data_IF_798631855161
#
_entry.id   IF_798631855161
#
_cell.length_a   1.000
_cell.length_b   1.000
_cell.length_c   1.000
_cell.angle_alpha   90.00
_cell.angle_beta   90.00
_cell.angle_gamma   90.00
#
_symmetry.space_group_name_H-M   'P 1'
#
loop_
_entity.id
_entity.type
_entity.pdbx_description
1 polymer ?
#
# COMPACT_ATOMS: atom_id res chain seq x y z
N UNK A 1 -18.06 5.03 -3.33
CA UNK A 1 -17.21 3.56 -3.08
C UNK A 1 -16.80 3.81 -1.46
N UNK A 2 -16.70 2.75 -1.37
CA UNK A 2 -16.56 2.22 0.06
C UNK A 2 -15.02 2.90 0.35
N UNK A 3 -14.48 3.53 1.53
CA UNK A 3 -12.83 3.61 1.93
C UNK A 3 -12.29 2.58 1.45
N UNK A 4 -12.58 1.51 1.98
CA UNK A 4 -11.84 -0.15 1.87
C UNK A 4 -11.65 -0.37 0.39
N UNK A 5 -12.80 -0.09 -0.21
CA UNK A 5 -12.37 -0.67 -2.14
C UNK A 5 -11.78 0.53 -2.70
N UNK A 6 -11.59 1.94 -1.94
CA UNK A 6 -10.84 3.12 -2.30
C UNK A 6 -9.33 2.76 -2.30
N UNK A 7 -8.98 2.39 -0.57
CA UNK A 7 -7.74 2.43 -0.88
C UNK A 7 -6.94 0.88 -1.42
N UNK A 8 -7.70 -0.31 -1.64
CA UNK A 8 -7.95 -1.59 -2.59
C UNK A 8 -7.24 -1.09 -3.28
N UNK A 9 -8.17 -0.25 -4.61
CA UNK A 9 -8.40 0.05 -5.57
C UNK A 9 -6.79 0.85 -5.97
N UNK A 10 -6.40 1.69 -5.37
CA UNK A 10 -5.40 2.06 -5.07
C UNK A 10 -4.47 1.65 -5.18
N UNK A 11 -3.72 0.45 -4.13
CA UNK A 11 -2.90 -0.12 -4.04
C UNK A 11 -2.31 -1.13 -4.84
N UNK A 12 -4.02 -1.92 -5.63
CA UNK A 12 -3.64 -2.59 -6.47
C UNK A 12 -3.14 -2.04 -7.76
N UNK A 13 -3.81 -0.78 -8.16
CA UNK A 13 -3.26 0.31 -9.13
C UNK A 13 -1.96 0.57 -8.46
N UNK A 14 -1.32 0.61 -8.00
CA UNK A 14 0.33 0.88 -7.61
C UNK A 14 1.18 -0.54 -7.95
N UNK A 15 0.59 -1.87 -7.55
CA UNK A 15 0.94 -2.92 -7.60
C UNK A 15 1.41 -3.14 -9.64
N UNK A 16 0.00 -2.90 -9.87
CA UNK A 16 -0.17 -3.39 -11.36
C UNK A 16 0.74 -2.40 -12.31
N UNK A 17 0.89 -1.55 -12.04
CA UNK A 17 1.99 -0.86 -12.67
C UNK A 17 3.16 -0.18 -12.98
N UNK A 18 3.49 -1.16 -13.84
CA UNK A 18 5.46 -0.36 -13.77
C UNK A 18 5.66 0.80 -13.52
N UNK A 19 4.92 1.50 -14.22
CA UNK A 19 5.18 2.98 -14.10
C UNK A 19 5.49 3.85 -12.72
N UNK A 20 5.23 2.99 -12.21
CA UNK A 20 5.90 3.49 -10.31
C UNK A 20 6.95 2.80 -9.99
N UNK A 21 7.54 2.05 -10.69
CA UNK A 21 8.80 0.77 -9.90
C UNK A 21 10.05 1.27 -10.79
N UNK A 22 10.79 1.43 -10.03
CA UNK A 22 12.79 1.30 -10.19
C UNK A 22 13.23 -0.09 -10.89
N UNK A 23 14.06 -0.08 -11.62
CA UNK A 23 14.82 -0.97 -11.88
C UNK A 23 15.12 -2.20 -11.01
N UNK A 24 14.74 -2.01 -9.72
CA UNK A 24 15.42 -3.02 -8.78
C UNK A 24 13.67 -3.72 -7.72
N UNK A 25 12.83 -3.41 -8.66
CA UNK A 25 11.39 -3.06 -8.08
C UNK A 25 11.23 -2.71 -6.83
N UNK A 26 11.93 -1.58 -6.80
CA UNK A 26 11.00 -0.84 -5.32
C UNK A 26 10.25 0.64 -6.11
N UNK A 27 9.77 1.27 -5.16
CA UNK A 27 8.89 2.73 -5.68
C UNK A 27 9.69 3.67 -6.30
N UNK A 28 9.23 4.15 -7.39
CA UNK A 28 10.17 5.59 -7.16
C UNK A 28 9.30 6.07 -7.15
N UNK A 29 9.57 7.69 -7.41
CA UNK A 29 9.15 9.09 -6.57
C UNK A 29 7.34 9.37 -6.45
N UNK A 30 7.58 9.03 -7.99
CA UNK A 30 5.60 8.77 -7.88
C UNK A 30 5.08 7.95 -7.51
N UNK A 31 5.52 6.83 -7.38
CA UNK A 31 5.09 5.36 -6.45
C UNK A 31 4.95 5.84 -5.03
N UNK A 32 5.74 6.54 -4.61
CA UNK A 32 6.33 6.78 -3.03
C UNK A 32 5.27 8.03 -2.60
N UNK A 33 4.47 8.59 -4.14
CA UNK A 33 3.80 10.14 -3.80
C UNK A 33 2.57 8.76 -3.95
N UNK A 34 1.90 8.05 -4.59
CA UNK A 34 0.60 7.11 -4.51
C UNK A 34 0.59 6.62 -2.59
N UNK A 35 1.92 6.34 -2.83
CA UNK A 35 2.17 5.03 -1.10
C UNK A 35 1.87 6.20 0.12
N UNK A 36 2.23 7.02 -0.45
CA UNK A 36 2.09 8.29 0.92
C UNK A 36 0.23 8.25 0.82
N UNK A 37 -0.51 8.43 -0.19
CA UNK A 37 -1.81 8.88 0.18
C UNK A 37 -2.62 7.54 0.54
N UNK A 38 -1.90 6.15 0.39
CA UNK A 38 -2.58 4.99 0.62
C UNK A 38 -2.45 5.37 2.27
N UNK A 39 -1.69 4.72 2.62
CA UNK A 39 -0.85 5.16 4.28
C UNK A 39 -0.82 6.28 5.09
N UNK A 40 -1.81 7.19 4.30
CA UNK A 40 -2.69 8.30 5.01
C UNK A 40 -3.93 8.30 5.20
N UNK A 41 -4.47 7.44 4.31
CA UNK A 41 -5.93 6.52 4.19
C UNK A 41 -5.42 5.37 5.19
N UNK A 42 -4.94 4.51 5.23
CA UNK A 42 -5.08 3.79 6.78
C UNK A 42 -4.45 3.78 7.80
N UNK A 43 -4.26 4.82 7.95
CA UNK A 43 -3.56 5.25 9.40
C UNK A 43 -4.52 6.45 9.94
N UNK A 44 -5.55 6.77 9.42
CA UNK A 44 -7.16 7.37 9.76
C UNK A 44 -7.91 6.53 10.00
N UNK A 45 -7.85 5.05 9.82
CA UNK A 45 -8.88 4.30 10.31
C UNK A 45 -8.20 2.97 11.06
N UNK A 46 -7.41 2.98 10.86
CA UNK A 46 -6.05 1.89 11.59
C UNK A 46 -4.74 2.49 12.38
N UNK A 47 -4.94 2.95 13.17
CA UNK A 47 -3.59 3.97 13.33
C UNK A 47 -2.45 2.94 14.30
N UNK A 48 -2.87 1.63 14.46
CA UNK A 48 -1.98 1.01 15.12
C UNK A 48 -0.98 0.19 14.35
N UNK A 49 -1.67 0.20 13.02
CA UNK A 49 -0.37 -0.17 12.15
C UNK A 49 0.61 0.70 11.40
N UNK A 50 0.88 2.15 12.58
CA UNK A 50 1.92 2.83 12.38
C UNK A 50 3.71 2.17 12.06
N UNK A 51 3.91 1.07 13.07
CA UNK A 51 4.94 0.65 12.90
C UNK A 51 5.06 -0.17 11.18
N UNK A 52 3.93 -0.88 11.48
CA UNK A 52 3.76 -1.60 9.61
C UNK A 52 4.18 -0.44 8.77
N UNK A 53 3.48 0.69 8.47
CA UNK A 53 3.74 1.67 7.62
C UNK A 53 5.26 2.41 7.58
N UNK A 54 5.81 3.05 8.60
CA UNK A 54 7.21 3.24 9.04
C UNK A 54 8.31 2.03 7.95
N UNK A 55 7.68 0.96 8.39
CA UNK A 55 8.78 -0.26 7.55
C UNK A 55 8.56 0.22 5.92
N UNK A 56 6.95 -0.25 5.42
CA UNK A 56 7.02 0.02 3.87
C UNK A 56 7.16 1.24 3.41
N UNK A 57 7.65 2.37 4.17
CA UNK A 57 7.92 3.80 3.65
C UNK A 57 9.37 3.74 3.73
N UNK A 58 9.98 2.78 4.57
CA UNK A 58 11.87 2.89 4.41
C UNK A 58 12.39 2.22 3.13
N UNK A 59 11.56 1.09 2.75
CA UNK A 59 11.83 0.46 1.93
C UNK A 59 10.55 -0.44 0.76
N UNK A 60 9.96 0.78 0.09
CA UNK A 60 8.93 0.24 -0.61
C UNK A 60 9.03 -0.54 -1.73
N UNK A 61 9.72 -1.68 -1.73
CA UNK A 61 9.95 -2.44 -2.60
C UNK A 61 8.71 -3.95 -2.53
N UNK A 62 8.75 -4.23 -3.64
CA UNK A 62 7.36 -5.18 -4.34
C UNK A 62 7.01 -6.41 -3.16
N UNK A 63 8.02 -6.42 -2.80
CA UNK A 63 8.14 -8.01 -1.38
C UNK A 63 7.17 -7.11 -0.24
N UNK A 64 8.15 -6.15 -0.01
CA UNK A 64 7.42 -5.55 1.07
C UNK A 64 6.01 -4.72 1.08
N UNK A 65 5.72 -4.47 0.23
CA UNK A 65 4.01 -4.00 -0.76
C UNK A 65 3.16 -4.92 -0.55
N UNK A 66 3.37 -6.29 -1.24
CA UNK A 66 2.91 -7.43 -0.61
C UNK A 66 2.47 -8.09 1.01
N UNK A 67 3.06 -7.83 1.12
CA UNK A 67 3.06 -8.27 2.91
C UNK A 67 2.11 -7.26 3.49
N UNK A 68 2.40 -6.03 3.15
CA UNK A 68 1.43 -4.69 3.34
C UNK A 68 0.12 -5.06 3.23
N UNK A 69 -0.31 -5.54 1.60
CA UNK A 69 -1.16 -5.93 1.40
C UNK A 69 -1.95 -6.84 1.87
N UNK A 70 -1.30 -7.82 2.26
CA UNK A 70 -1.53 -8.85 2.98
C UNK A 70 -2.22 -8.72 4.75
N UNK A 71 -1.43 -7.96 5.12
CA UNK A 71 -1.62 -7.78 6.34
C UNK A 71 -3.43 -6.17 6.48
N UNK A 72 -3.09 -5.98 5.54
CA UNK A 72 -4.30 -4.80 5.44
C UNK A 72 -5.81 -6.03 4.97
N UNK A 73 -5.56 -7.09 4.28
CA UNK A 73 -6.51 -7.79 4.18
C UNK A 73 -6.80 -8.71 5.40
N UNK A 74 -5.83 -8.98 6.63
CA UNK A 74 -6.26 -9.69 7.85
C UNK A 74 -6.77 -8.97 8.30
N UNK A 75 -6.66 -7.47 8.36
CA UNK A 75 -7.76 -6.90 9.33
C UNK A 75 -8.58 -6.10 9.03
N UNK A 76 -8.70 -6.32 7.47
CA UNK A 76 -10.37 -5.93 6.66
C UNK A 76 -9.89 -4.91 6.36
N UNK A 77 -9.10 -4.07 6.54
CA UNK A 77 -8.85 -2.51 5.71
C UNK A 77 -9.16 -2.34 4.39
N UNK A 78 -8.90 -3.51 3.25
CA UNK A 78 -8.95 -3.43 2.13
C UNK A 78 -9.63 -5.27 1.42
N UNK A 79 -10.15 -4.81 0.20
CA UNK A 79 -11.08 -6.28 0.18
C UNK A 79 -9.90 -6.86 -0.74
N UNK A 80 -9.94 -8.22 -0.40
CA UNK A 80 -8.76 -9.35 -1.34
C UNK A 80 -9.98 -9.93 -1.60
N UNK A 81 -10.11 -9.84 -3.28
CA UNK A 81 -10.76 -11.03 -3.80
C UNK A 81 -9.15 -12.05 -3.52
N UNK A 82 -10.12 -13.59 -3.01
CA UNK A 82 -9.20 -14.73 -3.21
C UNK A 82 -8.81 -15.49 -4.26
#
# INVERSE_FOLDING_TARGET
MSRRKYVGSLLEKLLADRGFWDKRDCLNSDGRRLLGVIVGQVLEVAPWLRGVIARVRREPCREELLRFREILCEHGIIECEG
#
